data_IF_836683580670
#
_entry.id   IF_836683580670
#
_cell.length_a   1.000
_cell.length_b   1.000
_cell.length_c   1.000
_cell.angle_alpha   90.00
_cell.angle_beta   90.00
_cell.angle_gamma   90.00
#
_symmetry.space_group_name_H-M   'P 1'
#
loop_
_entity.id
_entity.type
_entity.pdbx_description
1 polymer ?
#
# COMPACT_ATOMS: atom_id res chain seq x y z
N UNK A 1 -22.87 -9.92 5.16
CA UNK A 1 -21.48 -8.95 5.06
C UNK A 1 -20.93 -7.63 5.98
N UNK A 2 -20.09 -7.67 6.27
CA UNK A 2 -19.70 -6.63 7.00
C UNK A 2 -19.38 -5.05 6.83
N UNK A 3 -20.24 -4.19 7.12
CA UNK A 3 -20.13 -3.06 7.00
C UNK A 3 -19.76 -2.05 8.01
N UNK A 4 -19.13 -0.77 7.72
CA UNK A 4 -19.02 0.61 8.12
C UNK A 4 -20.64 1.52 8.60
N UNK A 5 -20.52 1.83 9.58
CA UNK A 5 -22.06 2.81 10.01
C UNK A 5 -21.40 3.92 10.44
N UNK A 6 -21.38 5.08 9.77
CA UNK A 6 -20.46 6.54 10.21
C UNK A 6 -21.70 7.43 10.65
N UNK A 7 -21.41 8.05 11.46
CA UNK A 7 -22.33 9.72 11.92
C UNK A 7 -20.96 10.32 11.92
N UNK A 8 -21.11 11.38 10.64
CA UNK A 8 -20.37 12.54 10.69
C UNK A 8 -20.65 13.63 10.76
N UNK A 9 -19.62 14.80 10.86
CA UNK A 9 -20.24 16.20 10.83
C UNK A 9 -19.38 17.00 12.10
N UNK A 10 -18.73 15.50 12.83
CA UNK A 10 -17.59 16.13 13.85
C UNK A 10 -16.21 16.17 13.52
N UNK A 11 -15.41 17.06 13.82
CA UNK A 11 -13.96 17.16 13.45
C UNK A 11 -13.29 16.08 14.49
N UNK A 12 -12.37 15.17 13.85
CA UNK A 12 -11.66 14.50 14.38
C UNK A 12 -10.28 15.16 14.96
N UNK A 13 -9.81 14.64 16.13
CA UNK A 13 -9.48 15.35 17.05
C UNK A 13 -8.71 14.50 17.91
N UNK A 14 -7.22 14.62 17.80
CA UNK A 14 -6.56 13.94 19.08
C UNK A 14 -5.19 12.84 18.26
N UNK A 15 -4.72 11.70 18.94
CA UNK A 15 -3.18 11.65 18.29
C UNK A 15 -3.77 9.86 17.96
N UNK A 16 -3.17 9.93 17.16
CA UNK A 16 -3.30 8.51 16.03
C UNK A 16 -1.75 7.79 16.03
N UNK A 17 -1.59 6.56 16.50
CA UNK A 17 -0.44 5.60 16.22
C UNK A 17 -0.26 5.10 14.55
N UNK A 18 0.45 5.06 13.88
CA UNK A 18 0.46 4.58 12.72
C UNK A 18 1.65 2.91 12.59
N UNK A 19 0.84 2.10 12.40
CA UNK A 19 1.50 0.41 12.16
C UNK A 19 2.87 0.44 11.07
N UNK A 20 3.02 -0.74 10.76
CA UNK A 20 3.89 -1.32 9.54
C UNK A 20 3.45 -1.18 8.37
N UNK A 21 4.23 -0.51 7.37
CA UNK A 21 4.05 -0.20 5.89
C UNK A 21 3.78 -1.49 5.19
N UNK A 22 2.44 -1.60 5.05
CA UNK A 22 2.15 -2.97 4.12
C UNK A 22 2.69 -3.28 2.94
N UNK A 23 3.10 -2.46 2.26
CA UNK A 23 3.69 -2.15 0.87
C UNK A 23 5.38 -2.85 0.99
N UNK A 24 6.06 -2.47 2.17
CA UNK A 24 7.04 -2.90 2.48
C UNK A 24 6.94 -4.33 2.95
N UNK A 25 6.36 -4.49 4.06
CA UNK A 25 6.15 -6.20 4.79
C UNK A 25 5.72 -7.06 3.89
N UNK A 26 4.60 -6.89 2.72
CA UNK A 26 4.54 -7.75 1.48
C UNK A 26 5.92 -8.64 0.83
N UNK A 27 7.04 -7.24 0.47
CA UNK A 27 7.76 -8.02 -0.10
C UNK A 27 9.26 -8.35 1.02
N UNK A 28 8.90 -7.71 2.70
CA UNK A 28 10.15 -7.99 3.27
C UNK A 28 9.87 -9.68 3.47
N UNK A 29 8.43 -9.71 3.93
CA UNK A 29 8.32 -11.43 4.18
C UNK A 29 8.56 -12.00 2.79
N UNK A 30 8.21 -11.60 1.72
CA UNK A 30 8.81 -12.87 0.82
C UNK A 30 10.16 -13.08 0.87
N UNK A 31 10.89 -12.12 0.79
CA UNK A 31 12.75 -12.15 0.64
C UNK A 31 12.57 -12.95 2.24
N UNK A 32 12.14 -13.04 2.88
CA UNK A 32 12.52 -13.61 4.40
C UNK A 32 12.72 -15.37 3.82
N UNK A 33 12.09 -15.83 3.07
CA UNK A 33 12.53 -17.34 2.86
C UNK A 33 13.97 -17.47 1.70
N UNK A 34 14.50 -16.26 1.71
CA UNK A 34 15.71 -16.41 0.79
C UNK A 34 17.10 -17.14 1.83
N UNK A 35 17.08 -17.08 2.69
CA UNK A 35 17.43 -17.62 3.70
C UNK A 35 16.90 -19.11 4.24
N UNK A 36 17.84 -19.94 4.74
CA UNK A 36 17.73 -20.87 5.68
C UNK A 36 17.89 -20.73 6.89
N UNK A 37 18.39 -18.99 7.88
CA UNK A 37 18.34 -19.37 9.19
C UNK A 37 17.03 -18.45 9.38
N UNK A 38 17.26 -18.47 10.64
CA UNK A 38 15.78 -17.74 10.96
C UNK A 38 15.67 -16.19 11.01
N UNK A 39 14.82 -15.94 10.39
CA UNK A 39 14.19 -14.45 10.52
C UNK A 39 13.29 -13.60 11.40
N UNK A 40 13.49 -12.71 12.59
CA UNK A 40 12.44 -12.43 12.93
C UNK A 40 12.31 -10.71 12.48
N UNK A 41 10.99 -10.60 12.26
CA UNK A 41 10.17 -9.52 11.53
C UNK A 41 9.11 -8.80 13.00
N UNK A 42 9.44 -7.65 12.70
CA UNK A 42 8.47 -6.74 14.13
C UNK A 42 7.92 -5.60 13.09
N UNK A 43 6.82 -4.70 13.46
CA UNK A 43 6.43 -3.85 13.63
C UNK A 43 5.37 -4.31 11.80
N UNK A 44 5.23 -5.42 11.83
CA UNK A 44 4.46 -6.09 11.07
C UNK A 44 3.33 -5.99 11.13
N UNK A 45 2.53 -5.09 9.70
CA UNK A 45 0.80 -4.79 10.12
C UNK A 45 -0.22 -5.61 10.13
N UNK A 46 -0.98 -6.10 11.24
CA UNK A 46 -1.89 -6.87 11.27
C UNK A 46 -3.10 -6.87 9.93
N UNK A 47 -2.97 -7.07 8.79
CA UNK A 47 -4.09 -6.78 7.85
C UNK A 47 -4.18 -8.05 7.46
N UNK A 48 -5.23 -8.30 6.45
CA UNK A 48 -5.90 -9.50 5.23
C UNK A 48 -4.51 -9.84 4.90
N UNK A 49 -3.95 -9.01 3.52
CA UNK A 49 -3.18 -9.05 2.77
C UNK A 49 -1.85 -9.56 3.09
N UNK A 50 -1.45 -9.55 4.41
CA UNK A 50 -0.43 -9.80 5.31
C UNK A 50 -0.26 -11.25 5.44
N UNK A 51 -1.54 -11.69 6.25
CA UNK A 51 -1.96 -12.86 6.83
C UNK A 51 -2.26 -14.05 5.61
N UNK A 52 -2.85 -13.47 4.00
CA UNK A 52 -2.46 -14.48 2.86
C UNK A 52 -1.35 -14.82 2.80
N UNK A 53 -0.85 -13.67 2.55
CA UNK A 53 0.90 -14.14 2.38
C UNK A 53 1.57 -14.93 3.56
N UNK A 54 1.52 -14.63 4.22
CA UNK A 54 2.19 -15.69 5.73
C UNK A 54 1.50 -17.44 5.27
N UNK A 55 -0.32 -17.18 4.76
CA UNK A 55 -0.29 -18.77 4.61
C UNK A 55 0.11 -19.53 3.35
N UNK A 56 0.39 -18.48 2.59
CA UNK A 56 1.30 -19.23 1.14
C UNK A 56 2.71 -19.18 1.39
N UNK A 57 3.32 -18.66 2.09
CA UNK A 57 4.72 -18.90 2.56
C UNK A 57 4.75 -20.06 3.35
N UNK A 58 3.60 -20.31 4.15
CA UNK A 58 3.69 -21.55 4.62
C UNK A 58 3.56 -22.77 4.14
N UNK A 59 2.44 -22.74 3.26
CA UNK A 59 1.69 -23.75 1.90
C UNK A 59 3.02 -24.27 1.30
N UNK A 60 3.85 -23.65 0.80
CA UNK A 60 5.04 -23.90 0.16
C UNK A 60 6.04 -24.18 0.70
N UNK A 61 6.14 -24.64 2.12
CA UNK A 61 6.64 -25.33 3.25
C UNK A 61 7.63 -24.29 4.34
N UNK A 62 7.67 -23.57 4.29
CA UNK A 62 8.25 -22.45 5.00
C UNK A 62 7.72 -22.33 6.90
N UNK A 63 8.91 -22.74 7.89
CA UNK A 63 8.14 -22.29 9.49
C UNK A 63 7.49 -21.26 9.37
N UNK A 64 6.59 -20.57 9.86
CA UNK A 64 6.04 -19.18 10.14
C UNK A 64 5.09 -19.46 11.62
N UNK A 65 5.65 -19.02 12.66
CA UNK A 65 5.39 -18.67 13.91
C UNK A 65 5.42 -17.05 14.11
N UNK A 66 3.80 -17.19 13.97
CA UNK A 66 3.11 -16.08 14.81
C UNK A 66 3.63 -15.57 16.09
N UNK A 67 4.25 -14.90 16.36
CA UNK A 67 4.79 -14.17 18.16
C UNK A 67 3.57 -13.37 18.87
N UNK A 68 3.16 -12.49 17.74
CA UNK A 68 2.22 -11.28 18.43
C UNK A 68 1.77 -10.81 16.90
N UNK A 69 0.20 -10.08 17.13
CA UNK A 69 0.09 -9.48 15.68
C UNK A 69 0.50 -8.89 14.88
N UNK A 70 1.73 -8.27 15.82
CA UNK A 70 3.02 -7.39 15.03
C UNK A 70 4.24 -8.08 14.68
N UNK A 71 4.21 -9.43 14.95
CA UNK A 71 5.60 -10.36 14.77
C UNK A 71 5.46 -11.50 14.73
N UNK A 72 6.84 -11.41 14.04
CA UNK A 72 6.94 -12.97 13.33
C UNK A 72 8.23 -13.70 12.79
N UNK A 73 8.02 -15.25 13.21
CA UNK A 73 8.98 -15.71 12.88
C UNK A 73 9.43 -16.38 11.95
N UNK A 74 10.15 -16.05 10.45
CA UNK A 74 10.41 -17.00 9.44
C UNK A 74 11.92 -17.84 9.39
N UNK A 75 11.41 -19.19 8.93
CA UNK A 75 12.86 -19.94 8.53
C UNK A 75 12.67 -20.64 6.82
N UNK A 76 12.84 -20.45 6.06
CA UNK A 76 12.67 -20.60 5.02
C UNK A 76 13.85 -22.54 4.33
N UNK A 77 13.81 -23.34 5.63
CA UNK A 77 14.62 -24.03 5.53
C UNK A 77 14.41 -25.22 4.65
N UNK A 78 12.95 -25.59 5.27
CA UNK A 78 11.91 -26.38 4.54
C UNK A 78 11.20 -26.46 3.72
N UNK A 79 11.42 -25.42 2.99
CA UNK A 79 10.94 -24.65 1.51
C UNK A 79 10.83 -26.19 0.93
N UNK A 80 9.94 -26.61 0.72
CA UNK A 80 9.71 -28.28 -0.72
C UNK A 80 9.24 -27.99 -1.84
N UNK A 81 8.69 -26.88 -2.22
CA UNK A 81 7.44 -26.44 -3.27
C UNK A 81 7.83 -24.87 -3.72
N UNK A 82 8.00 -24.84 -5.14
CA UNK A 82 8.71 -23.58 -5.34
C UNK A 82 7.58 -23.23 -6.11
N UNK A 83 6.52 -23.84 -6.07
CA UNK A 83 4.83 -23.52 -6.96
C UNK A 83 3.89 -22.77 -5.68
N UNK A 84 3.41 -21.42 -6.37
CA UNK A 84 2.74 -20.62 -5.43
C UNK A 84 1.22 -21.35 -5.90
N UNK A 85 0.29 -21.85 -4.92
CA UNK A 85 -1.16 -22.18 -5.45
C UNK A 85 -1.95 -20.86 -6.11
N UNK A 86 -2.83 -20.96 -7.19
CA UNK A 86 -3.58 -19.99 -7.82
C UNK A 86 -4.05 -19.11 -6.72
N UNK A 87 -5.02 -19.85 -5.84
CA UNK A 87 -6.10 -18.73 -4.95
C UNK A 87 -5.36 -18.09 -3.66
N UNK A 88 -4.29 -18.20 -3.32
CA UNK A 88 -3.12 -17.00 -2.72
C UNK A 88 -2.88 -16.09 -3.77
N UNK A 89 -2.10 -16.21 -5.26
CA UNK A 89 -2.09 -14.99 -5.76
C UNK A 89 -3.73 -14.29 -6.44
N UNK A 90 -4.73 -15.52 -6.34
CA UNK A 90 -5.89 -14.39 -6.48
C UNK A 90 -6.53 -13.53 -5.66
N UNK A 91 -6.20 -13.51 -4.33
CA UNK A 91 -6.43 -13.15 -2.97
C UNK A 91 -5.52 -12.03 -2.89
N UNK A 92 -4.43 -11.60 -3.27
CA UNK A 92 -3.11 -10.92 -3.17
C UNK A 92 -2.01 -10.84 -4.25
N UNK A 93 -2.24 -9.59 -5.65
CA UNK A 93 -1.22 -9.54 -6.44
C UNK A 93 0.19 -9.62 -5.89
N UNK A 94 0.18 -9.15 -4.16
CA UNK A 94 1.93 -9.05 -4.07
C UNK A 94 2.43 -10.50 -4.07
N UNK A 95 1.51 -11.77 -4.07
CA UNK A 95 2.46 -12.65 -4.14
C UNK A 95 3.09 -12.93 -5.26
N UNK A 96 3.47 -12.00 -5.77
CA UNK A 96 4.86 -12.18 -6.77
C UNK A 96 6.01 -12.05 -6.45
N UNK A 97 5.89 -11.32 -5.41
CA UNK A 97 7.09 -11.30 -4.70
C UNK A 97 7.44 -12.31 -4.57
N UNK A 98 7.35 -13.56 -4.17
CA UNK A 98 7.81 -14.88 -4.30
C UNK A 98 8.38 -15.69 -5.29
N UNK A 99 8.35 -14.97 -6.65
CA UNK A 99 8.60 -15.19 -7.91
C UNK A 99 10.11 -15.01 -7.97
N UNK A 100 10.45 -13.52 -7.84
CA UNK A 100 11.77 -13.13 -7.49
C UNK A 100 12.96 -13.58 -6.12
N UNK A 101 12.11 -13.84 -5.06
CA UNK A 101 12.50 -14.53 -3.82
C UNK A 101 12.67 -15.92 -4.09
N UNK A 102 12.05 -16.67 -4.84
CA UNK A 102 12.21 -18.03 -5.42
C UNK A 102 13.04 -18.25 -6.33
N UNK A 103 13.17 -17.48 -7.04
CA UNK A 103 14.59 -17.15 -8.52
C UNK A 103 15.61 -17.45 -8.04
N UNK A 104 15.76 -16.48 -7.13
CA UNK A 104 16.97 -16.25 -6.45
C UNK A 104 17.46 -17.11 -5.84
N UNK A 105 16.91 -17.79 -4.81
CA UNK A 105 17.17 -19.26 -3.93
C UNK A 105 17.47 -19.85 -4.55
N UNK A 106 16.66 -20.98 -5.04
CA UNK A 106 16.11 -21.89 -5.74
C UNK A 106 16.45 -21.93 -7.48
N UNK A 107 16.97 -20.67 -7.97
CA UNK A 107 16.78 -21.19 -9.57
C UNK A 107 15.73 -21.38 -10.60
N UNK A 108 14.53 -21.50 -9.88
CA UNK A 108 13.68 -21.81 -10.45
C UNK A 108 12.19 -21.04 -9.67
N UNK A 109 11.14 -21.19 -10.30
CA UNK A 109 9.73 -20.41 -9.31
C UNK A 109 8.72 -20.69 -10.48
N UNK A 110 7.78 -21.17 -10.22
CA UNK A 110 6.35 -21.08 -10.79
C UNK A 110 5.32 -20.46 -9.70
N UNK A 111 4.66 -19.48 -10.69
CA UNK A 111 3.73 -18.23 -9.72
C UNK A 111 2.39 -18.12 -10.87
N UNK A 112 1.13 -18.15 -10.65
CA UNK A 112 0.43 -18.57 -11.41
C UNK A 112 0.12 -16.70 -11.58
N UNK A 113 -0.29 -16.60 -12.75
CA UNK A 113 -0.52 -14.76 -13.53
C UNK A 113 -2.26 -14.48 -12.50
N UNK A 114 -2.39 -13.38 -11.90
CA UNK A 114 -3.26 -12.51 -10.93
C UNK A 114 -4.27 -12.18 -12.27
N UNK A 115 -5.84 -12.22 -11.60
CA UNK A 115 -6.77 -12.19 -12.75
C UNK A 115 -6.67 -10.58 -12.88
N UNK A 116 -7.64 -9.97 -13.40
CA UNK A 116 -7.68 -7.96 -13.38
C UNK A 116 -7.62 -7.72 -12.48
N UNK A 117 -6.94 -6.53 -12.13
CA UNK A 117 -7.05 -5.50 -11.34
C UNK A 117 -8.52 -4.85 -10.90
N UNK A 118 -8.47 -3.82 -10.16
CA UNK A 118 -9.84 -3.01 -9.71
C UNK A 118 -9.85 -1.90 -10.52
N UNK A 119 -8.32 -1.06 -10.31
CA UNK A 119 -7.77 0.03 -10.67
C UNK A 119 -6.86 0.45 -12.03
N UNK A 120 -6.74 -0.63 -12.60
CA UNK A 120 -6.29 -0.83 -13.74
C UNK A 120 -5.07 -1.84 -14.26
N UNK A 121 -4.60 -1.65 -15.39
CA UNK A 121 -3.59 -2.93 -16.20
C UNK A 121 -2.28 -2.63 -15.13
N UNK A 122 -1.83 -4.01 -14.87
CA UNK A 122 -0.63 -4.31 -13.51
C UNK A 122 0.81 -4.97 -14.67
N UNK A 123 0.63 -4.49 -16.10
CA UNK A 123 1.68 -5.45 -16.86
C UNK A 123 3.05 -6.14 -15.57
N UNK A 124 3.61 -6.84 -15.91
CA UNK A 124 4.86 -7.72 -15.52
C UNK A 124 6.04 -8.31 -16.59
N UNK A 125 5.48 -7.10 -17.80
CA UNK A 125 6.50 -7.32 -18.75
C UNK A 125 8.24 -6.48 -18.23
N UNK A 126 8.18 -5.52 -17.57
CA UNK A 126 9.37 -5.12 -17.03
C UNK A 126 10.20 -6.64 -15.57
N UNK A 127 8.99 -7.10 -15.37
CA UNK A 127 9.97 -8.40 -14.76
C UNK A 127 10.42 -9.81 -15.24
N UNK A 128 9.64 -9.54 -16.09
CA UNK A 128 10.31 -10.73 -17.06
C UNK A 128 11.38 -10.50 -18.11
N UNK A 129 11.65 -8.81 -18.31
CA UNK A 129 12.63 -8.65 -18.97
C UNK A 129 13.98 -8.29 -18.02
N UNK A 130 13.83 -8.32 -16.77
CA UNK A 130 14.80 -7.94 -15.92
C UNK A 130 15.08 -9.48 -15.43
N UNK A 131 14.66 -10.59 -15.35
CA UNK A 131 14.79 -12.38 -15.47
C UNK A 131 15.67 -12.46 -16.29
N UNK A 132 14.50 -12.50 -17.37
CA UNK A 132 15.73 -12.83 -18.85
C UNK A 132 17.32 -11.99 -18.61
N UNK A 133 17.77 -11.01 -18.79
CA UNK A 133 18.49 -10.33 -18.27
C UNK A 133 19.34 -10.84 -17.66
N UNK A 134 19.03 -11.16 -16.27
CA UNK A 134 19.89 -12.28 -14.95
C UNK A 134 20.23 -13.58 -15.67
N UNK A 135 19.71 -14.06 -16.74
CA UNK A 135 19.76 -15.37 -17.49
C UNK A 135 18.85 -16.76 -17.13
N UNK A 136 17.92 -15.66 -16.46
CA UNK A 136 16.65 -16.94 -16.84
C UNK A 136 15.75 -17.76 -17.89
N UNK A 137 15.24 -18.66 -18.23
CA UNK A 137 14.28 -18.77 -19.31
C UNK A 137 13.13 -18.60 -18.66
N UNK A 138 12.17 -17.70 -19.02
CA UNK A 138 10.84 -17.11 -18.20
C UNK A 138 9.52 -16.89 -19.25
N UNK A 139 8.92 -18.62 -19.13
CA UNK A 139 7.64 -18.44 -20.52
C UNK A 139 6.06 -18.21 -19.43
N UNK A 140 5.47 -18.24 -19.97
CA UNK A 140 3.80 -18.38 -19.33
C UNK A 140 3.08 -19.51 -20.04
N UNK A 141 3.34 -20.35 -19.34
CA UNK A 141 2.89 -22.24 -19.36
C UNK A 141 1.76 -21.94 -18.65
N UNK A 142 0.55 -23.08 -18.92
CA UNK A 142 -0.72 -22.72 -18.17
C UNK A 142 -1.35 -21.45 -17.61
N UNK A 143 -1.09 -20.83 -17.50
CA UNK A 143 -1.76 -19.41 -16.90
C UNK A 143 -0.76 -18.96 -15.79
N UNK A 144 0.21 -19.43 -15.45
CA UNK A 144 1.68 -19.30 -14.55
C UNK A 144 3.09 -18.89 -15.52
N UNK A 145 3.49 -17.71 -14.64
CA UNK A 145 4.97 -17.36 -14.95
C UNK A 145 6.06 -18.85 -14.36
N UNK A 146 6.38 -18.95 -15.53
CA UNK A 146 7.38 -20.17 -14.84
C UNK A 146 9.20 -19.78 -15.29
N UNK A 147 9.68 -19.53 -14.40
CA UNK A 147 11.18 -19.05 -14.36
C UNK A 147 12.07 -19.95 -13.98
N UNK A 148 13.36 -20.47 -15.18
CA UNK A 148 14.36 -21.38 -14.24
C UNK A 148 15.30 -20.89 -15.15
N UNK A 149 16.62 -21.27 -14.25
CA UNK A 149 17.84 -20.64 -14.53
C UNK A 149 18.93 -21.74 -14.07
N UNK A 150 19.92 -21.83 -14.58
CA UNK A 150 21.00 -22.91 -14.50
C UNK A 150 21.90 -22.02 -13.51
N UNK A 151 22.35 -20.79 -13.61
CA UNK A 151 22.77 -19.84 -13.07
C UNK A 151 22.18 -18.78 -13.21
N UNK A 152 22.24 -17.53 -11.86
CA UNK A 152 21.71 -16.37 -12.46
C UNK A 152 23.04 -15.19 -12.73
N UNK A 153 23.17 -14.49 -13.20
CA UNK A 153 24.81 -13.92 -13.48
C UNK A 153 24.03 -12.08 -13.67
N UNK A 154 24.81 -11.42 -12.64
CA UNK A 154 24.54 -10.15 -12.72
C UNK A 154 24.64 -9.40 -14.38
N UNK A 155 23.57 -7.94 -14.56
CA UNK A 155 23.74 -7.61 -15.94
C UNK A 155 23.70 -6.39 -15.37
N UNK A 156 23.59 -5.00 -16.69
CA UNK A 156 23.17 -3.78 -16.75
C UNK A 156 21.60 -3.92 -17.21
N UNK A 157 20.54 -3.71 -16.12
CA UNK A 157 19.46 -3.79 -16.63
C UNK A 157 18.87 -2.05 -16.43
N UNK A 158 17.94 -1.89 -17.90
CA UNK A 158 17.00 -0.60 -17.76
C UNK A 158 15.88 -1.10 -17.77
N UNK A 159 15.17 -0.36 -17.15
CA UNK A 159 13.77 -0.35 -16.98
C UNK A 159 12.99 0.73 -17.90
N UNK A 160 12.30 0.56 -18.53
CA UNK A 160 11.72 0.78 -19.99
C UNK A 160 10.54 2.35 -19.33
N UNK A 161 10.03 1.77 -17.89
CA UNK A 161 9.15 1.87 -16.67
C UNK A 161 9.20 2.25 -15.92
N UNK A 162 8.97 3.00 -14.87
CA UNK A 162 9.42 3.17 -13.46
C UNK A 162 8.49 1.87 -12.86
N UNK A 163 8.64 1.02 -12.21
CA UNK A 163 8.36 -0.36 -11.90
C UNK A 163 9.01 -0.80 -10.52
N UNK A 164 7.19 -0.31 -9.25
CA UNK A 164 7.75 -0.57 -7.77
C UNK A 164 8.41 -2.00 -7.80
N UNK A 165 7.36 -3.08 -8.51
CA UNK A 165 6.62 -4.90 -8.65
C UNK A 165 8.76 -4.91 -8.85
N UNK A 166 8.61 -4.47 -10.23
CA UNK A 166 9.83 -5.14 -11.23
C UNK A 166 11.15 -4.15 -10.59
N UNK A 167 11.36 -3.78 -9.76
CA UNK A 167 12.55 -3.32 -9.13
C UNK A 167 12.58 -4.01 -8.00
N UNK A 168 11.80 -4.57 -6.82
CA UNK A 168 11.78 -5.48 -5.69
C UNK A 168 12.60 -6.78 -6.34
N UNK A 169 11.33 -7.45 -7.17
CA UNK A 169 11.49 -8.36 -7.71
C UNK A 169 12.93 -9.24 -8.54
N UNK A 170 13.86 -7.81 -9.22
CA UNK A 170 15.12 -7.80 -9.58
C UNK A 170 16.01 -8.04 -8.71
N UNK A 171 15.60 -7.33 -7.96
CA UNK A 171 16.53 -6.90 -6.61
C UNK A 171 16.71 -8.20 -5.99
N UNK A 172 15.69 -8.46 -5.45
CA UNK A 172 15.53 -9.75 -4.74
C UNK A 172 16.35 -11.20 -5.39
N UNK A 173 16.36 -11.67 -7.15
CA UNK A 173 16.80 -12.37 -8.07
C UNK A 173 18.33 -12.17 -8.00
N UNK A 174 18.80 -10.72 -8.39
CA UNK A 174 20.22 -10.21 -8.21
C UNK A 174 20.92 -10.26 -7.07
N UNK A 175 20.06 -10.14 -5.84
CA UNK A 175 21.00 -10.19 -4.57
C UNK A 175 21.72 -11.47 -4.23
N UNK A 176 21.28 -12.60 -4.86
CA UNK A 176 22.48 -13.84 -5.40
C UNK A 176 22.64 -14.46 -6.52
N UNK A 177 22.81 -13.29 -7.51
CA UNK A 177 23.55 -13.51 -8.56
C UNK A 177 24.71 -13.44 -8.26
N UNK A 178 25.21 -14.30 -9.66
CA UNK A 178 26.97 -14.19 -9.93
C UNK A 178 27.28 -12.55 -10.51
N UNK A 179 28.21 -12.23 -9.75
CA UNK A 179 28.63 -10.59 -10.11
C UNK A 179 27.96 -9.82 -10.08
N UNK A 180 27.56 -8.78 -10.97
CA UNK A 180 27.29 -7.59 -10.75
C UNK A 180 26.16 -6.86 -11.28
N UNK A 181 25.44 -6.80 -10.74
CA UNK A 181 23.71 -6.14 -11.33
C UNK A 181 23.29 -4.43 -11.24
N UNK A 182 23.24 -3.88 -12.26
CA UNK A 182 23.03 -2.33 -12.20
C UNK A 182 21.53 -2.45 -13.00
N UNK A 183 20.62 -1.60 -12.07
CA UNK A 183 18.98 -1.20 -12.32
C UNK A 183 18.86 -0.07 -12.47
N UNK A 184 18.96 0.79 -13.63
CA UNK A 184 18.69 1.89 -14.01
C UNK A 184 17.07 2.28 -14.32
N UNK A 185 16.49 3.53 -14.13
CA UNK A 185 15.23 3.92 -13.83
C UNK A 185 14.28 3.27 -12.96
N UNK A 186 15.14 2.45 -11.59
CA UNK A 186 14.34 1.87 -10.07
C UNK A 186 13.44 2.45 -9.70
N UNK A 187 12.57 2.34 -9.30
CA UNK A 187 11.65 2.65 -8.49
C UNK A 187 12.69 3.08 -7.08
N UNK A 188 11.50 4.27 -6.39
CA UNK A 188 12.88 5.24 -5.42
C UNK A 188 11.66 5.05 -4.07
N UNK A 189 10.41 4.63 -4.04
CA UNK A 189 9.48 4.17 -3.16
C UNK A 189 9.88 3.97 -1.78
N UNK A 190 9.84 4.56 -0.15
CA UNK A 190 10.25 4.15 0.67
C UNK A 190 10.29 2.94 1.28
N UNK A 191 9.73 2.02 0.47
CA UNK A 191 9.17 0.52 0.76
C UNK A 191 10.41 0.00 0.02
N UNK A 192 10.88 0.25 -1.28
CA UNK A 192 11.81 -0.25 -1.93
C UNK A 192 13.25 0.07 -1.44
N UNK A 193 13.62 1.23 -0.60
CA UNK A 193 14.46 1.42 0.13
C UNK A 193 14.58 0.41 1.25
N UNK A 194 13.11 0.24 2.21
CA UNK A 194 12.63 -1.08 3.18
C UNK A 194 13.49 -2.35 2.95
N UNK A 195 13.18 -2.81 1.63
CA UNK A 195 13.70 -4.15 1.30
C UNK A 195 14.84 -4.18 0.88
N UNK A 196 16.01 -3.44 0.53
CA UNK A 196 17.01 -2.74 0.20
C UNK A 196 18.03 -3.01 1.50
N UNK A 197 17.13 -1.90 2.34
CA UNK A 197 17.92 -2.78 3.88
C UNK A 197 17.64 -3.76 4.61
N UNK A 198 17.07 -4.33 3.90
CA UNK A 198 16.33 -6.24 4.85
C UNK A 198 17.29 -7.26 4.11
N UNK A 199 17.20 -6.89 3.01
CA UNK A 199 18.14 -7.84 2.40
C UNK A 199 19.65 -7.52 2.82
N UNK A 200 20.38 -6.35 2.84
CA UNK A 200 21.48 -6.07 3.29
C UNK A 200 21.94 -6.25 4.72
N UNK A 201 20.67 -6.51 5.46
CA UNK A 201 20.33 -6.85 7.05
C UNK A 201 20.78 -8.31 6.88
N UNK A 202 20.41 -9.36 6.01
CA UNK A 202 20.61 -10.38 5.80
C UNK A 202 21.87 -10.94 5.31
N UNK A 203 22.90 -10.08 4.88
CA UNK A 203 24.27 -10.31 4.25
C UNK A 203 24.13 -9.90 2.65
N UNK A 204 23.20 -9.11 2.03
CA UNK A 204 23.35 -8.60 0.79
C UNK A 204 24.12 -7.43 0.91
N UNK A 205 24.52 -7.09 -0.72
CA UNK A 205 25.32 -5.95 -0.76
C UNK A 205 24.17 -4.86 -1.97
N UNK A 206 23.67 -4.07 -1.79
CA UNK A 206 22.74 -3.25 -2.31
C UNK A 206 23.11 -2.05 -2.17
N UNK A 207 23.47 -0.93 -3.25
CA UNK A 207 23.69 0.13 -2.90
C UNK A 207 23.01 0.65 -3.85
N UNK A 208 22.25 2.57 -3.22
CA UNK A 208 22.11 3.42 -4.21
C UNK A 208 20.52 3.09 -4.31
N UNK A 209 19.43 2.40 -3.32
CA UNK A 209 17.95 2.22 -3.26
C UNK A 209 17.70 3.49 -2.44
N UNK A 210 16.49 4.16 -3.55
CA UNK A 210 16.14 5.17 -3.21
C UNK A 210 16.34 6.38 -4.01
N UNK A 211 17.43 5.79 -5.09
CA UNK A 211 17.84 6.31 -6.34
C UNK A 211 17.16 5.91 -7.52
N UNK A 212 17.39 5.97 -8.84
CA UNK A 212 17.00 5.99 -10.10
C UNK A 212 18.11 4.73 -10.45
N UNK A 213 19.03 4.81 -9.92
CA UNK A 213 20.44 3.46 -10.12
C UNK A 213 20.24 2.92 -8.75
N UNK A 214 20.01 1.50 -8.98
CA UNK A 214 20.77 0.48 -7.56
C UNK A 214 21.85 -0.64 -8.25
N UNK A 215 22.92 -0.60 -7.29
CA UNK A 215 23.80 -1.41 -7.96
C UNK A 215 23.88 -2.82 -6.53
N UNK A 216 23.78 -4.20 -7.23
CA UNK A 216 24.01 -5.04 -6.20
C UNK A 216 25.33 -6.16 -7.17
N UNK A 217 26.17 -5.99 -6.08
CA UNK A 217 27.13 -7.17 -5.98
C UNK A 217 26.56 -8.67 -5.18
N UNK A 218 26.25 -9.69 -5.84
CA UNK A 218 25.21 -10.70 -5.53
C UNK A 218 26.11 -11.92 -4.56
N UNK A 219 25.71 -12.10 -3.81
CA UNK A 219 26.47 -13.12 -2.91
C UNK A 219 25.78 -14.46 -2.85
N UNK A 220 26.48 -15.53 -2.43
CA UNK A 220 26.30 -17.18 -2.93
C UNK A 220 24.97 -17.45 -1.42
N UNK A 221 25.12 -16.86 -0.30
CA UNK A 221 24.68 -17.40 0.77
C UNK A 221 24.01 -15.40 1.85
N UNK A 222 22.58 -16.05 2.10
CA UNK A 222 21.91 -14.55 2.54
C UNK A 222 22.16 -15.35 4.28
N UNK A 223 22.68 -15.17 5.45
CA UNK A 223 21.62 -15.32 6.49
C UNK A 223 20.79 -14.44 7.91
N UNK A 224 20.05 -15.24 8.34
CA UNK A 224 19.59 -14.49 9.48
C UNK A 224 19.74 -13.36 9.78
N UNK A 225 18.32 -12.51 10.28
CA UNK A 225 18.09 -11.43 10.96
C UNK A 225 16.87 -11.02 11.66
N UNK A 226 16.80 -10.28 12.55
CA UNK A 226 15.87 -9.77 13.13
C UNK A 226 16.06 -7.66 12.58
N UNK A 227 14.64 -7.49 12.06
CA UNK A 227 14.13 -6.35 11.39
C UNK A 227 12.76 -5.71 11.49
N UNK A 228 13.22 -4.20 11.92
CA UNK A 228 11.80 -3.34 12.24
C UNK A 228 11.16 -3.39 10.66
N UNK A 229 9.97 -2.97 10.45
CA UNK A 229 9.45 -2.69 8.85
C UNK A 229 8.93 -1.35 9.14
N UNK A 230 9.24 -0.11 8.21
CA UNK A 230 9.16 1.14 8.49
C UNK A 230 7.69 1.31 8.40
N UNK A 231 7.20 2.93 9.23
CA UNK A 231 5.97 3.07 9.34
C UNK A 231 4.86 2.97 7.86
N UNK A 232 3.85 3.29 8.14
CA UNK A 232 3.02 3.35 6.31
C UNK A 232 2.55 4.73 6.65
N UNK A 233 3.71 4.89 5.08
CA UNK A 233 3.42 6.63 4.53
C UNK A 233 1.95 6.47 4.15
N UNK A 234 1.38 5.80 3.66
CA UNK A 234 -0.49 5.62 2.83
C UNK A 234 -1.16 5.55 4.19
N UNK A 235 -1.13 5.07 5.14
CA UNK A 235 -1.69 5.26 6.51
C UNK A 235 -1.91 6.64 7.30
N UNK A 236 -0.69 6.82 7.57
CA UNK A 236 -0.11 8.06 7.50
C UNK A 236 -1.11 9.19 6.87
N UNK A 237 -0.91 8.96 5.83
CA UNK A 237 -1.51 10.47 4.56
C UNK A 237 -2.75 10.09 5.10
N UNK A 238 -3.68 9.39 5.27
CA UNK A 238 -4.73 8.70 4.98
C UNK A 238 -5.38 9.69 6.07
N UNK A 239 -4.97 9.33 7.64
CA UNK A 239 -5.32 10.28 8.56
C UNK A 239 -5.04 11.72 8.52
N UNK A 240 -3.73 11.95 7.82
CA UNK A 240 -3.76 13.18 7.39
C UNK A 240 -4.68 14.13 6.60
N UNK A 241 -5.26 13.24 5.69
CA UNK A 241 -6.33 13.79 4.86
C UNK A 241 -7.90 14.06 5.57
N UNK A 242 -8.06 12.64 6.18
CA UNK A 242 -8.94 13.04 7.65
C UNK A 242 -8.99 14.12 8.31
N UNK A 243 -8.25 14.76 8.53
CA UNK A 243 -7.99 15.88 9.45
C UNK A 243 -8.51 17.19 8.45
N UNK A 244 -7.89 17.20 7.32
CA UNK A 244 -8.35 18.23 6.48
C UNK A 244 -9.65 17.80 5.87
N UNK A 245 -10.56 16.88 5.87
CA UNK A 245 -11.52 16.81 5.35
C UNK A 245 -12.58 16.96 6.51
N UNK A 246 -12.43 16.51 7.72
CA UNK A 246 -13.45 16.73 9.20
C UNK A 246 -12.95 18.37 9.52
N UNK A 247 -12.23 19.22 9.35
CA UNK A 247 -11.93 20.58 10.22
C UNK A 247 -11.33 19.88 11.55
N UNK A 248 -10.42 19.01 11.37
CA UNK A 248 -9.61 18.20 12.87
C UNK A 248 -8.33 18.99 12.91
N UNK A 249 -7.98 18.30 13.85
CA UNK A 249 -6.65 18.45 14.36
C UNK A 249 -6.37 16.95 15.20
N UNK A 250 -5.06 16.63 14.05
CA UNK A 250 -4.51 14.80 14.62
C UNK A 250 -3.16 15.21 14.07
N UNK A 251 -2.54 14.86 15.62
CA UNK A 251 -0.98 13.85 15.66
C UNK A 251 -0.81 12.72 15.20
N UNK A 252 -0.30 12.90 14.02
CA UNK A 252 -0.11 11.44 13.28
C UNK A 252 1.52 11.14 13.72
N UNK A 253 1.31 10.00 14.81
CA UNK A 253 2.76 9.41 15.50
C UNK A 253 3.12 8.25 14.83
N UNK A 254 4.38 7.71 15.36
CA UNK A 254 5.34 6.47 14.66
C UNK A 254 5.42 6.70 13.26
N UNK A 255 5.43 8.13 12.31
CA UNK A 255 6.15 8.27 10.87
C UNK A 255 7.02 8.49 10.48
N UNK A 256 8.27 8.74 9.40
CA UNK A 256 8.92 8.89 9.15
C UNK A 256 8.61 10.33 8.36
N UNK A 257 8.89 11.19 8.85
CA UNK A 257 8.01 12.77 7.86
C UNK A 257 8.72 13.14 6.69
N UNK A 258 9.71 12.94 6.22
CA UNK A 258 10.33 12.57 4.99
C UNK A 258 9.87 11.98 4.22
N UNK A 259 9.27 10.85 4.19
CA UNK A 259 8.49 10.05 3.22
C UNK A 259 6.67 10.67 3.20
N UNK A 260 6.61 11.62 4.00
CA UNK A 260 5.38 12.69 3.81
C UNK A 260 5.35 13.89 3.09
N UNK A 261 6.27 13.76 2.67
CA UNK A 261 6.44 15.11 2.15
C UNK A 261 5.69 15.77 0.54
N UNK A 262 5.44 14.93 -0.36
CA UNK A 262 4.56 14.92 -1.23
C UNK A 262 2.61 15.38 -0.21
N UNK A 263 2.51 14.54 0.25
CA UNK A 263 0.86 14.86 1.19
C UNK A 263 0.90 15.83 2.21
N UNK A 264 2.10 16.62 2.57
CA UNK A 264 2.15 17.37 3.55
C UNK A 264 2.25 18.57 2.49
N UNK A 265 2.94 19.03 1.60
CA UNK A 265 3.12 19.86 0.62
C UNK A 265 1.39 20.34 -0.24
N UNK A 266 0.61 19.12 -0.18
CA UNK A 266 -0.47 19.13 -0.57
C UNK A 266 -1.54 20.01 0.10
N UNK A 267 -1.30 19.38 1.43
CA UNK A 267 -2.47 19.71 2.73
C UNK A 267 -1.89 21.13 2.96
N UNK A 268 -0.67 21.90 2.98
CA UNK A 268 -0.12 22.98 3.18
C UNK A 268 -1.24 24.04 2.33
N UNK A 269 -0.84 23.25 0.65
CA UNK A 269 -1.40 24.13 -0.39
C UNK A 269 -2.93 24.34 -0.31
N UNK A 270 -3.69 23.60 0.43
CA UNK A 270 -5.10 23.29 0.39
C UNK A 270 -5.53 24.77 1.94
N UNK A 271 -4.64 24.79 2.06
CA UNK A 271 -4.67 25.87 3.65
C UNK A 271 -4.47 25.10 5.15
N UNK A 272 -3.91 23.83 5.14
CA UNK A 272 -3.81 23.11 6.25
C UNK A 272 -2.61 23.51 7.32
N UNK A 273 -2.76 23.82 8.50
CA UNK A 273 -1.54 24.07 9.21
C UNK A 273 -1.10 22.38 9.39
N UNK A 274 0.32 22.37 9.16
CA UNK A 274 0.99 20.73 9.22
C UNK A 274 2.54 21.47 9.77
N UNK A 275 2.58 20.54 11.16
CA UNK A 275 4.18 21.10 11.92
C UNK A 275 5.14 19.38 12.01
N UNK A 276 5.74 19.69 11.62
CA UNK A 276 6.67 18.23 11.89
C UNK A 276 7.40 18.23 12.89
N UNK A 277 7.69 17.15 13.46
CA UNK A 277 8.42 16.40 14.52
C UNK A 277 9.52 15.21 13.70
N UNK A 278 10.30 15.35 14.66
CA UNK A 278 11.36 13.96 14.28
C UNK A 278 10.89 12.56 13.95
N UNK A 279 9.33 12.18 14.45
CA UNK A 279 8.85 11.07 14.25
C UNK A 279 7.23 11.24 14.55
N UNK A 280 6.75 12.19 14.10
CA UNK A 280 5.57 12.69 14.17
C UNK A 280 5.12 13.91 13.17
N UNK A 281 3.36 13.76 12.61
CA UNK A 281 3.08 15.30 12.20
C UNK A 281 2.11 15.43 12.72
N UNK A 282 1.87 16.29 13.01
CA UNK A 282 0.59 17.47 13.14
C UNK A 282 -0.19 18.09 12.01
N UNK A 283 -1.78 17.54 11.97
CA UNK A 283 -2.22 18.33 10.83
C UNK A 283 -3.56 19.15 11.05
N UNK A 284 -3.90 20.44 11.09
CA UNK A 284 -4.76 20.93 11.51
C UNK A 284 -5.32 21.61 10.66
N UNK A 285 -7.05 21.44 10.26
CA UNK A 285 -7.66 22.54 9.64
C UNK A 285 -8.90 22.82 10.54
N UNK A 286 -8.77 24.72 10.12
CA UNK A 286 -9.39 25.31 10.94
C UNK A 286 -10.32 26.60 10.03
N UNK A 287 -9.70 26.20 8.79
CA UNK A 287 -10.72 27.66 7.71
C UNK A 287 -10.97 26.39 6.56
N UNK A 288 -11.95 26.36 5.50
CA UNK A 288 -12.40 25.90 4.55
C UNK A 288 -11.27 25.98 3.67
N UNK A 289 -10.81 24.97 3.09
CA UNK A 289 -9.81 24.51 2.34
C UNK A 289 -9.92 25.38 0.92
N UNK A 290 -8.55 25.28 0.03
CA UNK A 290 -8.64 25.84 -0.80
C UNK A 290 -8.70 24.81 -1.70
N UNK A 291 -8.94 24.96 -3.51
CA UNK A 291 -8.56 24.42 -4.38
C UNK A 291 -7.19 24.19 -4.60
N UNK A 292 -6.76 23.06 -5.48
CA UNK A 292 -5.49 22.70 -5.82
C UNK A 292 -5.58 21.95 -7.08
N UNK A 293 -4.10 21.87 -7.68
CA UNK A 293 -4.47 20.69 -8.45
C UNK A 293 -3.62 19.61 -8.29
N UNK A 294 -3.64 18.32 -8.50
CA UNK A 294 -2.53 17.22 -7.93
C UNK A 294 -2.57 16.49 -9.53
N UNK A 295 -0.99 15.86 -9.58
CA UNK A 295 -1.30 14.52 -10.70
C UNK A 295 0.01 14.06 -9.84
N UNK A 296 -0.47 12.20 -9.97
CA UNK A 296 0.05 11.44 -9.20
C UNK A 296 1.03 10.95 -10.49
N UNK A 297 2.20 10.63 -9.45
CA UNK A 297 3.63 10.37 -9.95
C UNK A 297 4.10 9.23 -9.02
N UNK A 298 5.56 8.68 -9.78
CA UNK A 298 6.10 8.05 -8.92
C UNK A 298 6.89 8.48 -7.87
N UNK A 299 7.43 8.51 -6.86
CA UNK A 299 8.38 8.84 -6.06
C UNK A 299 9.10 9.41 -6.34
N UNK A 300 9.53 10.71 -5.46
CA UNK A 300 8.66 11.48 -4.63
C UNK A 300 7.78 12.36 -5.04
N UNK A 301 7.10 12.28 -5.87
CA UNK A 301 5.72 12.77 -6.33
C UNK A 301 4.74 12.53 -5.61
N UNK A 302 3.30 12.57 -5.97
CA UNK A 302 2.36 12.42 -5.08
C UNK A 302 1.84 10.79 -5.87
N UNK A 303 1.92 10.23 -4.56
CA UNK A 303 1.57 8.94 -4.18
C UNK A 303 -0.03 8.50 -4.47
N UNK A 304 -0.02 7.52 -6.17
CA UNK A 304 -1.33 7.35 -6.47
C UNK A 304 -2.43 6.67 -5.27
N UNK A 305 -1.57 5.85 -4.20
CA UNK A 305 -2.44 5.27 -3.12
C UNK A 305 -3.06 6.38 -2.16
N UNK A 306 -2.29 7.74 -2.49
CA UNK A 306 -3.50 8.84 -1.41
C UNK A 306 -4.12 9.71 -2.74
N UNK A 307 -4.68 9.28 -3.45
CA UNK A 307 -5.30 9.64 -4.29
C UNK A 307 -6.54 9.96 -4.27
N UNK A 308 -7.08 9.01 -3.64
CA UNK A 308 -9.00 9.07 -3.49
C UNK A 308 -8.82 9.18 -1.89
N UNK A 309 -8.25 9.46 -1.00
CA UNK A 309 -8.49 10.35 0.25
C UNK A 309 -7.85 12.10 0.76
N UNK A 310 -7.27 11.94 -0.70
CA UNK A 310 -7.15 13.56 -1.15
C UNK A 310 -8.46 14.21 -1.96
N UNK A 311 -8.73 13.59 -2.73
CA UNK A 311 -9.49 13.87 -3.88
C UNK A 311 -11.10 14.15 -2.70
N UNK A 312 -11.26 13.66 -1.56
CA UNK A 312 -12.56 13.68 -0.87
C UNK A 312 -12.39 14.99 -0.05
N UNK A 313 -11.07 15.63 0.71
CA UNK A 313 -11.05 16.67 0.46
C UNK A 313 -11.08 17.74 -0.52
N UNK A 314 -10.76 18.02 -1.37
CA UNK A 314 -10.86 18.77 -2.39
C UNK A 314 -12.42 18.80 -2.72
N UNK A 315 -13.48 17.84 -2.80
CA UNK A 315 -14.45 18.14 -2.86
C UNK A 315 -15.24 19.00 -1.85
N UNK A 316 -14.80 19.41 -0.45
CA UNK A 316 -14.73 20.46 0.28
C UNK A 316 -14.39 21.71 0.26
N UNK A 317 -12.80 21.52 -0.66
CA UNK A 317 -12.53 22.42 -1.06
C UNK A 317 -13.05 23.73 -2.13
N UNK A 318 -12.85 25.25 -1.46
CA UNK A 318 -13.54 25.89 -2.48
C UNK A 318 -12.74 26.41 -3.62
N UNK A 319 -13.71 26.40 -4.88
CA UNK A 319 -13.20 26.56 -6.18
C UNK A 319 -13.03 25.17 -7.00
N UNK A 320 -12.25 24.82 -8.23
CA UNK A 320 -11.91 23.90 -8.62
C UNK A 320 -10.65 23.38 -8.66
N UNK A 321 -10.65 22.17 -8.35
CA UNK A 321 -9.94 21.43 -8.49
C UNK A 321 -9.32 20.52 -9.25
N UNK A 322 -8.58 20.34 -10.08
CA UNK A 322 -7.74 19.39 -10.82
C UNK A 322 -7.11 17.87 -10.40
N UNK A 323 -7.42 16.55 -10.72
CA UNK A 323 -6.59 15.78 -10.16
C UNK A 323 -6.57 14.50 -11.13
N UNK A 324 -5.24 14.82 -11.97
CA UNK A 324 -4.95 14.07 -12.90
C UNK A 324 -4.10 12.39 -12.27
N UNK A 325 -4.86 11.06 -12.73
CA UNK A 325 -4.01 9.91 -12.40
C UNK A 325 -3.47 9.49 -13.26
N UNK A 326 -1.85 9.28 -13.36
CA UNK A 326 -1.39 8.82 -14.39
C UNK A 326 -0.56 7.80 -14.26
N UNK A 327 -0.86 6.91 -12.87
CA UNK A 327 -0.40 5.86 -12.55
C UNK A 327 -1.56 4.15 -12.68
N UNK A 328 -2.46 4.28 -12.84
CA UNK A 328 -3.62 3.70 -13.14
C UNK A 328 -4.74 4.61 -14.22
N UNK A 329 -5.12 3.45 -14.91
CA UNK A 329 -6.59 3.76 -15.53
C UNK A 329 -7.62 4.30 -15.13
N UNK A 330 -7.95 3.14 -14.16
CA UNK A 330 -9.33 2.84 -13.29
C UNK A 330 -9.37 4.01 -11.97
N UNK A 331 -8.68 4.83 -11.36
CA UNK A 331 -8.46 5.37 -10.20
C UNK A 331 -9.83 5.82 -9.93
N UNK A 332 -10.45 5.96 -10.48
CA UNK A 332 -12.06 7.26 -10.06
C UNK A 332 -12.85 6.58 -9.96
N UNK A 333 -13.18 5.20 -9.72
CA UNK A 333 -14.83 4.04 -9.55
C UNK A 333 -14.84 4.47 -8.64
N UNK A 334 -14.41 5.51 -7.51
CA UNK A 334 -14.95 6.04 -6.10
C UNK A 334 -16.06 7.28 -6.55
N UNK A 335 -15.60 7.89 -7.27
CA UNK A 335 -16.24 9.41 -7.93
C UNK A 335 -17.90 9.06 -7.98
N UNK A 336 -19.05 8.01 -8.47
CA UNK A 336 -20.22 7.84 -8.67
C UNK A 336 -20.91 7.47 -6.66
N UNK A 337 -19.83 7.25 -6.19
CA UNK A 337 -19.82 7.05 -5.00
C UNK A 337 -20.22 8.43 -4.01
N UNK A 338 -19.09 8.87 -4.84
CA UNK A 338 -19.12 10.62 -3.63
C UNK A 338 -20.47 11.48 -4.10
N UNK A 339 -20.06 11.24 -5.43
CA UNK A 339 -21.69 11.89 -6.13
C UNK A 339 -23.32 12.02 -5.69
N UNK A 340 -23.49 10.43 -5.08
CA UNK A 340 -24.38 10.24 -4.18
C UNK A 340 -24.34 10.66 -2.72
N UNK A 341 -23.10 11.54 -2.39
CA UNK A 341 -23.09 11.98 -1.12
C UNK A 341 -23.25 13.28 -1.30
N UNK A 342 -23.33 13.61 -2.63
CA UNK A 342 -23.29 15.61 -2.63
C UNK A 342 -22.25 16.33 -3.04
N UNK A 343 -21.31 15.40 -3.89
CA UNK A 343 -20.17 15.68 -4.24
C UNK A 343 -20.51 16.41 -6.02
N UNK A 344 -19.51 17.12 -6.37
CA UNK A 344 -19.55 17.90 -7.23
C UNK A 344 -18.41 17.01 -8.45
N UNK A 345 -18.40 16.04 -8.94
CA UNK A 345 -16.97 15.22 -9.69
C UNK A 345 -17.24 14.95 -10.82
N UNK A 346 -16.66 15.55 -11.61
CA UNK A 346 -16.73 14.94 -12.93
C UNK A 346 -15.10 14.40 -13.65
N UNK A 347 -15.82 13.07 -14.30
CA UNK A 347 -14.32 12.34 -14.67
C UNK A 347 -14.16 12.25 -15.92
N UNK A 348 -13.30 12.63 -16.77
CA UNK A 348 -12.39 13.11 -18.13
C UNK A 348 -11.32 12.36 -18.37
N UNK A 349 -11.71 10.80 -19.09
CA UNK A 349 -10.24 10.08 -18.96
C UNK A 349 -9.70 9.53 -18.06
N UNK A 350 -8.62 10.13 -17.58
CA UNK A 350 -7.25 9.96 -16.45
C UNK A 350 -7.50 11.78 -15.48
N UNK A 351 -8.70 12.25 -15.56
CA UNK A 351 -8.73 13.64 -14.86
C UNK A 351 -9.99 13.64 -14.69
N UNK A 352 -10.17 13.97 -12.89
CA UNK A 352 -11.04 14.13 -12.06
C UNK A 352 -11.58 15.89 -11.87
N UNK A 353 -12.31 16.82 -12.21
CA UNK A 353 -12.38 17.93 -12.17
C UNK A 353 -13.60 18.07 -11.17
N UNK A 354 -13.30 18.64 -9.66
CA UNK A 354 -13.97 18.88 -8.73
C UNK A 354 -14.14 20.29 -8.73
N UNK A 355 -15.39 20.24 -8.56
CA UNK A 355 -15.93 21.91 -7.90
C UNK A 355 -16.77 21.23 -6.11
N UNK A 356 -15.62 22.03 -5.48
CA UNK A 356 -16.17 21.98 -4.25
C UNK A 356 -17.42 22.96 -3.50
N UNK A 357 -17.92 21.68 -2.88
CA UNK A 357 -19.16 22.05 -2.32
C UNK A 357 -19.22 22.32 -0.80
N UNK A 358 -20.57 22.82 0.13
CA UNK A 358 -20.14 23.56 1.37
C UNK A 358 -20.30 22.09 2.13
N UNK A 359 -21.04 20.84 1.94
CA UNK A 359 -20.93 19.63 2.88
C UNK A 359 -21.20 18.66 1.29
N UNK A 360 -21.39 17.72 2.22
CA UNK A 360 -21.52 16.50 1.65
C UNK A 360 -22.41 15.92 3.02
N UNK A 361 -23.40 14.89 2.40
CA UNK A 361 -24.21 13.92 3.05
C UNK A 361 -24.34 12.78 3.19
N UNK A 362 -24.53 12.24 4.34
CA UNK A 362 -24.43 10.87 4.25
C UNK A 362 -25.33 9.60 3.16
N UNK A 363 -24.99 8.74 3.17
CA UNK A 363 -25.54 7.81 2.36
C UNK A 363 -25.18 6.16 2.30
N UNK A 364 -25.77 5.45 1.85
CA UNK A 364 -25.00 4.11 1.35
C UNK A 364 -24.42 4.35 0.08
N UNK A 365 -23.16 3.86 0.49
CA UNK A 365 -21.90 3.57 -0.38
C UNK A 365 -20.92 2.67 -0.58
N UNK A 366 -20.25 1.87 -1.65
CA UNK A 366 -19.58 0.48 -1.85
C UNK A 366 -18.75 1.10 -1.35
N UNK A 367 -17.20 0.35 -0.90
CA UNK A 367 -15.65 0.39 -1.32
C UNK A 367 -15.77 -0.40 -2.64
N UNK A 368 -15.17 0.33 -3.65
CA UNK A 368 -14.71 -0.49 -5.09
C UNK A 368 -13.43 -0.92 -4.68
N UNK A 369 -12.27 -0.10 -4.12
CA UNK A 369 -11.19 -0.67 -3.68
C UNK A 369 -10.68 -0.37 -2.08
N UNK A 370 -9.18 -0.98 -1.89
CA UNK A 370 -8.67 -0.45 -0.54
C UNK A 370 -8.58 1.12 -0.79
N UNK A 371 -7.94 1.65 -1.24
CA UNK A 371 -8.05 3.09 -1.12
C UNK A 371 -8.74 3.88 -1.33
N UNK A 372 -9.82 3.87 -1.90
CA UNK A 372 -11.51 4.40 -2.17
C UNK A 372 -12.44 3.99 -1.22
N UNK A 373 -12.25 2.55 -0.55
CA UNK A 373 -13.00 2.13 0.32
C UNK A 373 -11.95 3.16 1.75
N UNK A 374 -11.15 3.71 2.39
CA UNK A 374 -10.62 4.42 3.31
C UNK A 374 -11.21 5.68 2.57
N UNK A 375 -11.21 6.66 1.36
CA UNK A 375 -11.49 7.46 0.95
C UNK A 375 -13.36 7.59 1.78
N UNK A 376 -13.87 6.94 1.15
CA UNK A 376 -15.65 6.90 1.39
C UNK A 376 -15.44 7.02 2.93
N UNK A 377 -14.57 6.38 3.87
CA UNK A 377 -15.09 6.09 5.17
C UNK A 377 -14.69 7.98 6.34
N UNK A 378 -13.79 8.40 5.07
CA UNK A 378 -13.47 9.77 5.22
C UNK A 378 -14.34 10.55 5.37
N UNK A 379 -14.92 10.68 3.45
CA UNK A 379 -16.01 11.49 3.46
C UNK A 379 -17.53 11.11 4.39
N UNK A 380 -17.45 9.91 4.60
CA UNK A 380 -18.82 9.52 5.46
C UNK A 380 -18.33 10.35 7.48
N UNK A 381 -17.05 10.79 7.65
CA UNK A 381 -17.24 11.21 8.82
C UNK A 381 -16.97 12.58 8.66
N UNK A 382 -16.72 13.44 7.47
CA UNK A 382 -16.78 14.97 7.11
C UNK A 382 -18.20 15.05 6.26
N UNK A 383 -19.54 14.24 6.28
CA UNK A 383 -20.57 14.21 5.88
C UNK A 383 -21.60 14.54 7.10
N UNK A 384 -22.83 15.47 6.36
CA UNK A 384 -23.73 15.72 7.63
C UNK A 384 -24.56 14.11 7.49
N UNK A 385 -24.78 13.28 8.92
CA UNK A 385 -26.22 12.38 8.85
C UNK A 385 -24.89 11.15 8.71
N UNK A 386 -26.12 10.23 8.66
CA UNK A 386 -25.41 9.04 8.46
C UNK A 386 -25.01 8.16 7.39
N UNK A 387 -23.99 7.29 7.39
CA UNK A 387 -22.94 6.90 6.09
C UNK A 387 -22.74 5.36 6.17
N UNK A 388 -23.36 4.93 5.48
CA UNK A 388 -22.88 3.37 5.17
C UNK A 388 -21.91 3.06 4.38
N UNK A 389 -20.77 2.35 4.53
CA UNK A 389 -20.07 1.59 3.89
C UNK A 389 -19.88 0.46 3.45
N UNK A 390 -20.30 -0.35 2.40
CA UNK A 390 -20.41 -1.81 1.90
C UNK A 390 -18.82 -1.93 1.73
N UNK A 391 -18.98 -3.42 1.82
CA UNK A 391 -17.57 -4.29 0.99
C UNK A 391 -16.49 -3.45 1.68
N UNK A 392 -16.21 -3.35 2.72
CA UNK A 392 -15.40 -2.90 3.80
C UNK A 392 -13.94 -3.94 4.07
N UNK A 393 -13.87 -5.26 3.22
CA UNK A 393 -13.13 -6.46 3.25
C UNK A 393 -12.54 -5.81 2.59
N UNK A 394 -12.20 -5.20 1.47
CA UNK A 394 -11.10 -3.95 0.74
C UNK A 394 -10.40 -3.45 1.62
N UNK A 395 -11.19 -2.32 2.90
CA UNK A 395 -10.42 -1.87 3.49
C UNK A 395 -8.96 -2.55 4.57
N UNK A 396 -9.65 -3.71 4.97
CA UNK A 396 -9.41 -4.60 6.03
C UNK A 396 -7.85 -5.28 5.31
N UNK A 397 -8.11 -4.85 3.75
CA UNK A 397 -6.53 -5.87 3.02
C UNK A 397 -5.59 -4.81 3.52
N UNK A 398 -5.63 -3.86 3.99
CA UNK A 398 -4.37 -2.61 4.51
C UNK A 398 -4.64 -1.87 5.54
N UNK A 399 -5.68 -1.29 5.62
CA UNK A 399 -5.66 -0.98 7.45
C UNK A 399 -5.83 -1.48 8.21
N UNK A 400 -5.38 -1.71 9.30
CA UNK A 400 -5.19 -2.53 10.38
C UNK A 400 -6.27 -1.24 11.83
N UNK A 401 -7.21 -2.11 12.01
CA UNK A 401 -7.77 -1.70 13.00
C UNK A 401 -8.50 -0.60 12.83
N UNK A 402 -9.02 -0.14 11.49
CA UNK A 402 -9.20 1.39 10.89
C UNK A 402 -10.14 2.41 12.07
N UNK A 403 -11.73 1.55 11.88
CA UNK A 403 -12.71 2.05 13.22
C UNK A 403 -11.93 1.95 14.53
N UNK A 404 -11.39 1.35 15.05
CA UNK A 404 -10.92 1.60 16.19
C UNK A 404 -10.01 2.63 16.55
N UNK A 405 -9.32 3.36 15.53
CA UNK A 405 -8.51 4.43 15.35
C UNK A 405 -9.10 6.01 15.28
N UNK A 406 -9.94 5.59 14.40
CA UNK A 406 -10.98 6.17 14.00
C UNK A 406 -11.84 6.79 15.59
N UNK A 407 -12.08 6.08 15.83
CA UNK A 407 -12.86 6.18 17.54
C UNK A 407 -12.11 6.97 18.11
N UNK A 408 -10.72 6.55 18.44
CA UNK A 408 -9.46 7.31 19.25
C UNK A 408 -9.43 8.66 18.93
N UNK A 409 -10.22 9.21 17.85
CA UNK A 409 -10.10 10.25 17.34
C UNK A 409 -11.65 11.15 17.58
N UNK A 410 -12.32 10.41 17.85
CA UNK A 410 -13.43 10.70 18.46
C UNK A 410 -14.74 10.66 17.15
N UNK A 411 -14.24 9.62 16.48
CA UNK A 411 -15.06 9.48 15.36
C UNK A 411 -16.32 8.29 15.49
N UNK A 412 -17.48 8.50 15.71
CA UNK A 412 -18.84 7.97 15.29
C UNK A 412 -19.08 6.94 14.84
N UNK A 413 -18.00 5.70 14.31
CA UNK A 413 -18.35 4.49 13.72
C UNK A 413 -18.01 3.57 14.09
N UNK A 414 -18.89 2.47 13.25
CA UNK A 414 -19.05 1.13 14.00
C UNK A 414 -18.68 0.27 12.99
N UNK A 415 -18.23 -1.30 12.72
CA UNK A 415 -18.12 -2.54 12.22
C UNK A 415 -20.06 -3.27 12.71
N UNK A 416 -20.52 -3.65 11.79
CA UNK A 416 -21.77 -4.00 11.92
C UNK A 416 -21.91 -4.83 10.79
N UNK A 417 -22.76 -6.10 11.03
CA UNK A 417 -22.99 -7.36 10.24
C UNK A 417 -24.08 -7.73 9.96
N UNK A 418 -24.96 -6.92 10.16
CA UNK A 418 -27.10 -7.00 10.13
C UNK A 418 -27.41 -5.59 9.78
N UNK A 419 -28.79 -5.60 9.53
CA UNK A 419 -29.40 -4.49 9.14
C UNK A 419 -29.52 -3.90 10.80
N UNK A 420 -30.04 -4.87 11.34
CA UNK A 420 -30.40 -4.25 13.29
C UNK A 420 -29.66 -4.30 13.84
N UNK A 421 -28.38 -4.11 13.50
CA UNK A 421 -27.21 -3.41 14.73
C UNK A 421 -26.70 -2.17 13.76
N UNK A 422 -27.62 -1.74 12.27
CA UNK A 422 -27.37 -0.25 11.82
C UNK A 422 -28.62 0.09 12.14
N UNK A 423 -29.97 -0.21 12.61
CA UNK A 423 -30.86 0.31 13.80
C UNK A 423 -30.36 0.74 14.94
N UNK A 424 -29.29 -0.06 15.85
CA UNK A 424 -29.32 0.38 16.83
C UNK A 424 -28.49 1.22 16.77
N UNK A 425 -27.57 1.18 16.13
CA UNK A 425 -26.56 2.82 16.13
C UNK A 425 -27.18 3.83 15.37
N UNK A 426 -28.03 3.74 14.50
CA UNK A 426 -28.39 4.98 14.14
C UNK A 426 -29.65 5.35 15.50
N UNK A 427 -30.51 4.46 16.19
CA UNK A 427 -31.06 4.97 17.43
C UNK A 427 -30.01 5.50 18.87
N UNK A 428 -28.86 5.47 18.90
CA UNK A 428 -27.93 5.59 19.48
C UNK A 428 -27.52 7.05 19.60
N UNK A 429 -27.48 7.11 17.86
CA UNK A 429 -26.16 8.47 17.53
C UNK A 429 -27.59 9.71 16.93
N UNK A 430 -28.74 9.13 16.48
CA UNK A 430 -29.71 10.08 16.15
C UNK A 430 -30.11 10.99 17.34
#
# INVERSE_FOLDING_TARGET
MEQYVIKGGNPLVGEVEIGGAKNAALAILAAAIMTDEMVYIENLPDVRDINVLLEAIREIGASVERVSPTEVRITGSTIANISVEYEYIKKIRASYYLLGALLGKYKTAEVPLPGGCNIGSRPIDQHLKGFRALGASVDILHGAVVAKAEKLTGKHIFLDMVSVGATINIMMAAAMAEGNTTIENAAREPHVVDVANFLNSMGANIKGAGTDVIRIKGVEKLHGTSYSIIPDQIEAGTFMCAAAATMGDIMVKNVIPKHLEATTAKLEEIGCEVEEFDDAVRVVASKRLKRTHVKTMPYPGYPTDMQPQFTVALTLAEGTSIVTESIFENRFKYADELSRMGANIKVEGNTAIIDGVHKLTGARVSAPDLRAGAALVIAGLAAEGITIVDDIVYIQRGYERFEEKLRCLGAEIEKVSSEKDIQKFQLRVG
#
